data_IF_233319146787
#
_entry.id   IF_233319146787
#
_cell.length_a   1.000
_cell.length_b   1.000
_cell.length_c   1.000
_cell.angle_alpha   90.00
_cell.angle_beta   90.00
_cell.angle_gamma   90.00
#
_symmetry.space_group_name_H-M   'P 1'
#
loop_
_entity.id
_entity.type
_entity.pdbx_description
1 polymer ?
#
# COMPACT_ATOMS: atom_id res chain seq x y z
N UNK A 1 10.00 30.42 -3.90
CA UNK A 1 8.80 31.23 -4.24
C UNK A 1 7.82 30.56 -3.27
N UNK A 2 7.31 29.44 -3.49
CA UNK A 2 6.14 28.44 -3.28
C UNK A 2 6.04 28.34 -1.88
N UNK A 3 6.88 28.11 -1.11
CA UNK A 3 6.82 27.95 0.61
C UNK A 3 6.63 29.80 0.87
N UNK A 4 7.22 30.54 0.56
CA UNK A 4 6.62 31.60 1.06
C UNK A 4 4.91 31.82 0.37
N UNK A 5 4.80 31.74 -0.54
CA UNK A 5 3.33 31.83 -0.91
C UNK A 5 2.01 31.05 0.14
N UNK A 6 2.57 29.97 0.29
CA UNK A 6 2.00 28.61 1.33
C UNK A 6 2.16 29.27 2.47
N UNK A 7 3.36 29.59 3.36
CA UNK A 7 3.02 30.34 4.16
C UNK A 7 2.51 31.53 4.53
N UNK A 8 2.62 32.23 3.90
CA UNK A 8 1.60 33.53 3.60
C UNK A 8 0.07 33.23 3.49
N UNK A 9 -0.41 32.28 2.37
CA UNK A 9 -1.99 32.00 2.78
C UNK A 9 -2.35 31.25 4.23
N UNK A 10 -0.98 30.60 5.18
CA UNK A 10 -1.61 29.75 5.99
C UNK A 10 -1.78 30.46 7.40
N UNK A 11 -0.50 31.31 7.48
CA UNK A 11 -0.71 32.24 8.72
C UNK A 11 -2.00 33.19 8.72
N UNK A 12 -3.00 32.97 8.03
CA UNK A 12 -4.23 33.80 7.63
C UNK A 12 -5.30 33.12 8.37
N UNK A 13 -5.16 31.95 8.83
CA UNK A 13 -5.81 30.78 9.72
C UNK A 13 -6.20 31.50 10.95
N UNK A 14 -6.81 31.87 11.24
CA UNK A 14 -7.39 32.47 12.47
C UNK A 14 -7.49 31.21 13.36
N UNK A 15 -6.48 31.15 15.02
CA UNK A 15 -6.80 30.07 15.22
C UNK A 15 -5.24 29.54 15.49
N UNK A 16 -4.21 29.80 14.69
CA UNK A 16 -2.99 29.31 14.34
C UNK A 16 -1.88 30.54 14.75
N UNK A 17 -0.94 29.58 15.58
CA UNK A 17 0.35 30.71 15.70
C UNK A 17 1.63 29.53 15.05
N UNK A 18 2.18 30.49 13.48
CA UNK A 18 3.18 29.89 13.03
C UNK A 18 4.28 30.80 14.06
N UNK A 19 5.36 29.81 13.72
CA UNK A 19 6.64 30.40 13.81
C UNK A 19 7.65 31.00 12.44
N UNK A 20 8.64 32.01 12.89
CA UNK A 20 9.47 32.01 11.67
C UNK A 20 10.07 31.16 11.47
N UNK A 21 11.15 29.91 12.01
CA UNK A 21 11.31 28.67 11.24
C UNK A 21 10.55 27.98 11.13
N UNK A 22 9.22 28.13 11.32
CA UNK A 22 7.98 26.43 10.55
C UNK A 22 8.51 26.28 9.22
N UNK A 23 9.10 25.08 8.39
CA UNK A 23 8.84 25.19 7.45
C UNK A 23 8.08 23.81 7.18
N UNK A 24 8.03 23.53 5.59
CA UNK A 24 7.71 22.17 4.86
C UNK A 24 9.10 21.61 4.55
N UNK A 25 9.25 20.61 4.73
CA UNK A 25 10.62 19.10 4.04
C UNK A 25 9.59 19.31 2.32
N UNK A 26 8.73 19.13 2.08
CA UNK A 26 8.24 19.70 0.40
C UNK A 26 7.37 19.76 0.11
N UNK A 27 7.88 21.82 0.42
CA UNK A 27 6.49 22.82 0.18
C UNK A 27 6.45 22.75 -1.37
N UNK A 28 7.16 22.39 -2.06
CA UNK A 28 6.01 22.29 -3.83
C UNK A 28 5.03 20.82 -3.83
N UNK A 29 5.17 19.78 -3.12
CA UNK A 29 4.54 18.91 -2.90
C UNK A 29 3.64 19.43 -2.61
N UNK A 30 3.24 19.59 -1.05
CA UNK A 30 2.32 20.55 -0.41
C UNK A 30 1.57 21.09 -1.14
N UNK A 31 2.12 22.38 -1.98
CA UNK A 31 1.73 23.39 -2.60
C UNK A 31 0.71 22.84 -3.79
N UNK A 32 1.24 21.96 -4.70
CA UNK A 32 0.40 21.34 -5.98
C UNK A 32 -0.42 20.26 -4.89
N UNK A 33 -0.35 19.88 -3.98
CA UNK A 33 -1.63 18.81 -3.29
C UNK A 33 -2.83 19.55 -2.86
N UNK A 34 -2.41 20.47 -2.43
CA UNK A 34 -3.45 21.53 -1.53
C UNK A 34 -3.78 22.91 -2.38
N UNK A 35 -3.72 23.40 -3.20
CA UNK A 35 -3.78 24.63 -3.73
C UNK A 35 -3.85 23.79 -5.41
N UNK A 36 -2.73 23.99 -6.34
CA UNK A 36 -3.10 23.04 -7.73
C UNK A 36 -1.49 23.10 -8.49
N UNK A 37 -1.69 22.60 -9.54
CA UNK A 37 -0.42 22.85 -10.29
C UNK A 37 0.00 24.43 -11.37
N UNK A 38 -0.46 25.22 -11.02
CA UNK A 38 -0.55 26.71 -11.66
C UNK A 38 0.50 27.79 -11.12
N UNK A 39 0.88 28.80 -11.61
CA UNK A 39 1.81 29.80 -10.99
C UNK A 39 1.80 29.72 -9.95
N UNK A 40 2.52 30.38 -9.19
CA UNK A 40 2.75 31.12 -7.87
C UNK A 40 2.46 32.26 -7.31
N UNK A 41 1.92 32.90 -8.72
CA UNK A 41 1.21 34.55 -8.39
C UNK A 41 -0.16 33.66 -8.07
N UNK A 42 -0.70 33.29 -6.84
CA UNK A 42 -1.80 33.00 -6.34
C UNK A 42 -2.06 33.78 -5.25
N UNK A 43 -3.03 34.87 -4.94
CA UNK A 43 -3.36 35.58 -3.91
C UNK A 43 -3.43 35.02 -2.95
N UNK A 44 -2.86 35.18 -0.88
CA UNK A 44 -2.86 34.54 -0.17
C UNK A 44 -4.48 34.26 0.29
N UNK A 45 -5.25 34.65 0.04
CA UNK A 45 -6.95 34.70 0.07
C UNK A 45 -7.08 33.56 -0.46
N UNK A 46 -7.06 33.01 -1.44
CA UNK A 46 -7.07 32.22 -2.57
C UNK A 46 -5.90 30.94 -1.85
N UNK A 47 -4.90 31.00 -1.22
CA UNK A 47 -4.45 30.15 -0.87
C UNK A 47 -5.11 29.40 0.42
N UNK A 48 -5.53 30.36 1.29
CA UNK A 48 -6.15 30.14 2.44
C UNK A 48 -7.36 29.36 2.38
N UNK A 49 -8.46 29.83 1.54
CA UNK A 49 -9.11 29.36 1.23
C UNK A 49 -8.78 27.56 0.86
N UNK A 50 -8.55 27.25 -0.31
CA UNK A 50 -8.14 26.33 -1.19
C UNK A 50 -7.36 25.11 0.02
N UNK A 51 -6.38 25.88 0.93
CA UNK A 51 -5.78 25.31 1.79
C UNK A 51 -6.31 24.61 3.49
N UNK A 52 -6.88 25.30 3.10
CA UNK A 52 -8.17 25.18 4.84
C UNK A 52 -9.26 24.45 4.13
N UNK A 53 -9.78 23.91 3.06
CA UNK A 53 -10.69 23.39 2.91
C UNK A 53 -10.00 21.96 2.74
N UNK A 54 -8.77 21.81 2.16
CA UNK A 54 -8.32 20.29 2.05
C UNK A 54 -7.52 19.91 3.19
N UNK A 55 -7.21 21.05 4.09
CA UNK A 55 -6.81 20.55 5.36
C UNK A 55 -8.06 19.61 6.26
N UNK A 56 -9.27 20.46 6.48
CA UNK A 56 -10.81 20.29 6.88
C UNK A 56 -10.72 18.88 6.47
N UNK A 57 -10.73 18.51 5.35
CA UNK A 57 -10.82 16.71 4.85
C UNK A 57 -9.51 15.81 5.54
N UNK A 58 -8.56 16.46 5.22
CA UNK A 58 -7.11 15.57 5.99
C UNK A 58 -7.56 15.26 7.59
N UNK A 59 -8.12 16.36 8.58
CA UNK A 59 -8.22 16.50 9.78
C UNK A 59 -9.56 15.74 10.15
N UNK A 60 -10.91 15.58 9.39
CA UNK A 60 -10.92 14.62 9.19
C UNK A 60 -10.92 13.35 9.56
N UNK A 61 -10.02 12.72 8.22
CA UNK A 61 -9.55 11.24 8.10
C UNK A 61 -8.24 11.56 8.85
N UNK A 62 -7.79 12.39 9.37
CA UNK A 62 -6.75 12.06 11.19
C UNK A 62 -7.73 11.52 12.14
N UNK A 63 -9.55 11.88 12.02
CA UNK A 63 -10.41 12.18 13.27
C UNK A 63 -10.74 10.55 12.98
N UNK A 64 -11.30 10.20 11.89
CA UNK A 64 -11.87 8.61 11.64
C UNK A 64 -11.00 7.46 12.17
N UNK A 65 -9.55 7.88 11.38
CA UNK A 65 -9.11 6.59 12.05
C UNK A 65 -8.24 7.04 13.32
N UNK A 66 -8.88 7.78 14.63
CA UNK A 66 -7.93 8.33 15.39
C UNK A 66 -8.09 6.96 16.41
N UNK A 67 -9.07 5.99 16.69
CA UNK A 67 -8.57 4.68 16.88
C UNK A 67 -7.66 3.83 16.62
N UNK A 68 -7.38 3.96 15.34
CA UNK A 68 -6.54 2.81 14.62
C UNK A 68 -4.71 3.29 15.43
N UNK A 69 -5.24 5.07 15.18
CA UNK A 69 -3.80 5.47 15.89
C UNK A 69 -3.25 5.21 17.12
N UNK A 70 -4.44 5.24 18.07
CA UNK A 70 -4.25 4.44 19.60
C UNK A 70 -4.07 3.33 19.54
N UNK A 71 -4.38 2.51 18.72
CA UNK A 71 -4.30 0.63 18.78
C UNK A 71 -2.56 0.44 18.31
N UNK A 72 -2.28 1.47 17.40
CA UNK A 72 -0.90 0.95 16.66
C UNK A 72 0.45 2.27 17.17
N UNK A 73 -0.26 2.99 17.69
CA UNK A 73 0.65 4.49 18.24
C UNK A 73 1.92 4.79 17.57
N UNK A 74 2.29 3.75 16.16
CA UNK A 74 2.76 4.60 15.18
C UNK A 74 2.54 5.62 14.23
N UNK A 75 3.13 6.11 14.22
CA UNK A 75 2.98 7.47 13.32
C UNK A 75 2.81 7.32 11.89
N UNK A 76 3.74 6.51 11.35
CA UNK A 76 4.37 6.35 10.09
C UNK A 76 3.13 5.29 9.38
N UNK A 77 2.86 4.01 10.33
CA UNK A 77 1.26 3.51 10.01
C UNK A 77 0.48 3.67 9.74
N UNK A 78 -0.09 4.59 10.58
CA UNK A 78 -1.47 5.49 10.95
C UNK A 78 -1.30 7.07 9.82
N UNK A 79 -0.55 7.49 9.52
CA UNK A 79 -0.19 8.66 8.29
C UNK A 79 -0.59 7.81 6.75
N UNK A 80 0.35 6.73 7.08
CA UNK A 80 -0.11 5.91 5.61
C UNK A 80 -1.53 5.24 5.75
N UNK A 81 -2.14 5.25 5.92
CA UNK A 81 -3.87 4.77 6.33
C UNK A 81 -4.10 6.42 6.05
N UNK A 82 -3.97 6.97 6.61
CA UNK A 82 -4.93 8.44 6.20
C UNK A 82 -4.49 8.96 4.96
N UNK A 83 -3.00 8.88 4.64
CA UNK A 83 -3.08 9.04 2.75
C UNK A 83 -3.96 8.21 1.83
N UNK A 84 -3.44 6.59 2.20
CA UNK A 84 -4.95 6.13 1.77
C UNK A 84 -6.09 6.31 1.48
N UNK A 85 -6.97 6.46 2.42
CA UNK A 85 -7.85 7.30 2.03
C UNK A 85 -7.86 8.91 1.85
N UNK A 86 -7.80 9.69 1.64
CA UNK A 86 -7.61 11.11 1.82
C UNK A 86 -7.12 11.70 0.20
N UNK A 87 -8.43 12.10 -0.29
CA UNK A 87 -8.42 12.82 -1.40
C UNK A 87 -7.79 13.83 -1.98
N UNK A 88 -5.94 13.82 -2.04
CA UNK A 88 -6.03 15.24 -2.89
C UNK A 88 -5.84 15.00 -3.76
N UNK A 89 -5.81 16.55 -4.56
CA UNK A 89 -5.01 16.77 -6.17
C UNK A 89 -4.15 16.15 -6.46
N UNK A 90 -3.14 16.00 -5.92
CA UNK A 90 -1.51 15.24 -5.96
C UNK A 90 -1.63 14.49 -4.92
N UNK A 91 -0.88 13.36 -5.22
CA UNK A 91 -0.89 12.54 -4.08
C UNK A 91 0.74 12.68 -3.43
N UNK A 92 0.19 12.87 -1.66
CA UNK A 92 1.33 13.11 -1.00
C UNK A 92 2.59 12.45 -0.41
N UNK A 93 3.50 11.97 0.16
CA UNK A 93 4.03 11.01 0.72
C UNK A 93 3.67 11.27 1.97
N UNK A 94 3.80 9.80 2.90
CA UNK A 94 3.25 9.54 3.93
C UNK A 94 4.39 10.77 5.02
N UNK A 95 5.31 10.80 5.26
CA UNK A 95 5.77 12.12 5.32
C UNK A 95 5.77 13.28 5.19
N UNK A 96 5.04 13.69 4.11
CA UNK A 96 4.94 15.12 3.99
C UNK A 96 2.94 15.12 4.74
N UNK A 97 2.18 14.41 4.54
CA UNK A 97 1.19 14.31 5.43
C UNK A 97 1.06 14.58 6.85
N UNK A 98 2.06 14.03 7.82
CA UNK A 98 2.70 13.62 8.40
C UNK A 98 3.36 15.57 8.83
N UNK A 99 4.30 16.33 8.39
CA UNK A 99 4.34 17.16 8.66
C UNK A 99 3.28 18.40 8.41
N UNK A 100 2.57 18.03 7.40
CA UNK A 100 1.40 18.95 7.53
C UNK A 100 0.70 18.91 8.92
N UNK A 101 0.31 17.87 9.28
CA UNK A 101 -0.49 17.56 10.48
C UNK A 101 0.17 18.12 11.66
N UNK A 102 1.46 17.77 11.67
CA UNK A 102 2.37 17.95 12.48
C UNK A 102 2.63 19.58 13.02
N UNK A 103 2.67 19.98 11.40
CA UNK A 103 2.31 21.72 11.61
C UNK A 103 1.79 22.27 12.53
N UNK A 104 0.54 21.97 11.74
CA UNK A 104 -0.85 23.02 12.02
C UNK A 104 -1.07 22.09 13.64
N UNK A 105 -1.11 21.03 14.52
CA UNK A 105 -1.04 20.52 15.68
C UNK A 105 -0.37 21.42 16.66
N UNK A 106 1.25 22.40 16.22
CA UNK A 106 2.21 22.69 16.54
C UNK A 106 1.64 24.23 16.46
N UNK A 107 1.37 24.69 15.68
CA UNK A 107 0.92 25.98 15.53
C UNK A 107 -0.13 26.71 16.31
N UNK A 108 -1.39 25.69 15.91
CA UNK A 108 -2.40 25.39 17.07
C UNK A 108 -2.08 25.52 18.82
N UNK A 109 -1.17 25.00 19.11
CA UNK A 109 -0.94 24.48 20.18
C UNK A 109 -0.12 26.08 20.74
N UNK A 110 0.65 26.35 20.18
CA UNK A 110 1.30 28.04 19.94
C UNK A 110 0.35 29.11 20.27
N UNK A 111 -1.36 29.00 19.85
CA UNK A 111 -2.16 29.67 20.10
C UNK A 111 -2.62 30.23 21.14
N UNK A 112 -2.59 31.53 21.33
CA UNK A 112 -3.37 32.03 22.77
C UNK A 112 -4.20 31.22 23.70
N UNK A 113 -4.39 30.82 24.68
CA UNK A 113 -5.62 30.43 25.40
C UNK A 113 -7.20 31.30 25.37
N UNK A 114 -6.21 32.54 25.96
CA UNK A 114 -7.07 34.09 26.11
C UNK A 114 -7.07 34.59 24.54
N UNK A 115 -7.25 34.75 23.46
CA UNK A 115 -7.11 35.41 22.21
C UNK A 115 -7.94 37.08 22.09
N UNK A 116 -7.72 37.82 21.56
CA UNK A 116 -8.75 39.02 21.61
C UNK A 116 -9.98 38.88 21.27
N UNK A 117 -11.48 38.99 21.88
CA UNK A 117 -12.44 38.80 21.62
C UNK A 117 -12.71 39.09 20.27
N UNK A 118 -12.52 40.52 19.33
CA UNK A 118 -12.42 40.49 18.68
C UNK A 118 -12.04 39.62 17.26
N UNK A 119 -11.49 38.25 17.21
CA UNK A 119 -10.34 37.43 16.51
C UNK A 119 -11.20 35.91 16.58
N UNK A 120 -12.10 36.15 15.75
CA UNK A 120 -12.84 34.83 15.84
C UNK A 120 -11.96 33.96 14.83
N UNK A 121 -11.96 32.63 15.26
CA UNK A 121 -10.74 31.24 15.20
C UNK A 121 -11.74 30.86 13.77
N UNK A 122 -10.89 30.37 13.11
CA UNK A 122 -11.39 29.41 11.76
C UNK A 122 -12.24 28.64 12.12
N UNK A 123 -13.16 28.28 12.90
CA UNK A 123 -13.67 27.07 13.60
C UNK A 123 -13.77 25.49 12.87
N UNK A 124 -14.02 25.76 11.65
CA UNK A 124 -14.29 24.38 10.75
C UNK A 124 -12.75 24.19 10.82
N UNK A 125 -11.68 24.28 10.48
CA UNK A 125 -10.30 23.95 11.10
C UNK A 125 -9.76 24.16 12.42
N UNK A 126 -10.50 24.14 13.64
CA UNK A 126 -9.68 24.21 14.54
C UNK A 126 -10.71 23.58 15.57
N UNK A 127 -11.94 23.02 15.55
CA UNK A 127 -12.42 22.14 15.98
C UNK A 127 -12.35 20.53 15.81
N UNK A 128 -11.94 19.98 14.48
CA UNK A 128 -11.17 18.94 14.25
C UNK A 128 -9.66 19.02 15.12
N UNK A 129 -8.96 20.10 14.48
CA UNK A 129 -7.37 20.07 14.82
C UNK A 129 -7.13 19.19 16.76
N UNK A 130 -7.85 20.36 17.29
CA UNK A 130 -8.41 20.49 18.95
C UNK A 130 -8.99 19.08 18.86
N UNK A 131 -9.92 18.19 18.28
CA UNK A 131 -10.40 16.88 18.05
C UNK A 131 -9.06 16.11 18.40
N UNK A 132 -8.27 16.28 17.60
CA UNK A 132 -7.35 15.23 16.77
C UNK A 132 -6.03 15.40 17.93
N UNK A 133 -5.74 16.39 18.59
CA UNK A 133 -5.07 16.47 19.78
C UNK A 133 -5.13 15.96 21.17
N UNK A 134 -6.56 16.11 21.47
CA UNK A 134 -6.94 15.49 21.92
C UNK A 134 -6.83 14.30 22.07
N UNK A 135 -7.12 13.65 21.19
CA UNK A 135 -7.42 12.43 20.63
C UNK A 135 -5.45 11.45 21.00
N UNK A 136 -4.61 12.50 20.64
CA UNK A 136 -3.06 12.31 20.50
C UNK A 136 -3.09 12.29 21.88
N UNK A 137 -3.26 12.75 22.45
CA UNK A 137 -2.73 12.97 24.01
C UNK A 137 -3.64 12.15 24.71
N UNK A 138 -4.22 11.69 24.45
CA UNK A 138 -5.13 10.51 25.74
C UNK A 138 -4.47 9.04 25.34
N UNK A 139 -3.49 9.24 23.97
CA UNK A 139 -3.11 7.75 23.60
C UNK A 139 -1.65 7.63 24.80
N UNK A 140 -1.32 8.41 25.10
CA UNK A 140 -0.19 8.57 26.30
C UNK A 140 -0.33 8.12 27.82
N UNK A 141 -1.85 8.40 27.88
CA UNK A 141 -2.09 8.27 29.34
C UNK A 141 -2.55 6.45 29.41
N UNK A 142 -3.38 6.30 28.09
CA UNK A 142 -4.23 5.14 28.12
C UNK A 142 -3.17 3.59 27.69
N UNK A 143 -2.55 2.55 28.63
CA UNK A 143 -1.95 1.40 28.05
C UNK A 143 -2.85 0.22 27.28
N UNK A 144 -3.75 0.17 27.16
CA UNK A 144 -4.86 -1.02 27.15
C UNK A 144 -5.43 -0.06 25.07
N UNK A 145 -5.04 -0.83 24.47
CA UNK A 145 -5.67 -0.96 23.25
C UNK A 145 -7.23 -1.38 23.38
N UNK A 146 -8.16 -0.69 23.11
CA UNK A 146 -9.58 -0.57 23.37
C UNK A 146 -10.05 -1.16 21.98
N UNK A 147 -11.48 -1.63 21.85
CA UNK A 147 -12.38 -2.48 20.82
C UNK A 147 -12.93 -0.78 19.56
N UNK A 148 -12.66 -0.97 18.42
CA UNK A 148 -13.36 0.39 17.92
C UNK A 148 -14.89 0.17 18.32
N UNK A 149 -15.36 1.11 18.92
CA UNK A 149 -17.23 1.76 18.71
C UNK A 149 -17.65 1.43 17.50
N UNK A 150 -18.85 0.50 17.41
CA UNK A 150 -19.69 0.79 16.35
C UNK A 150 -19.39 -0.22 15.32
N UNK A 151 -18.34 -1.18 15.04
CA UNK A 151 -18.28 -2.27 14.33
C UNK A 151 -19.06 -3.52 14.44
N UNK A 152 -19.96 -3.89 13.85
CA UNK A 152 -20.04 -5.26 14.08
C UNK A 152 -20.08 -6.23 13.14
N UNK A 153 -19.71 -7.37 13.56
CA UNK A 153 -18.59 -8.23 12.59
C UNK A 153 -20.02 -9.00 11.50
N UNK A 154 -19.56 -9.04 10.63
CA UNK A 154 -20.63 -9.63 9.58
C UNK A 154 -21.50 -10.83 9.95
N UNK A 155 -23.07 -10.55 9.98
CA UNK A 155 -24.20 -11.36 10.93
C UNK A 155 -24.19 -13.17 10.71
N UNK A 156 -23.33 -13.55 9.99
CA UNK A 156 -22.79 -14.82 9.81
C UNK A 156 -21.83 -15.35 10.98
N UNK A 157 -20.67 -14.54 11.44
CA UNK A 157 -19.71 -14.96 12.25
C UNK A 157 -20.57 -15.13 13.95
N UNK A 158 -20.46 -16.17 13.88
CA UNK A 158 -21.32 -16.11 15.45
C UNK A 158 -20.12 -16.20 16.76
N UNK A 159 -19.85 -14.87 17.39
CA UNK A 159 -19.33 -14.82 18.27
C UNK A 159 -19.58 -15.13 19.65
N UNK A 160 -19.17 -16.01 20.86
CA UNK A 160 -19.24 -16.42 21.95
C UNK A 160 -19.23 -15.28 22.49
N UNK A 161 -20.46 -14.67 23.05
CA UNK A 161 -21.13 -13.32 24.34
C UNK A 161 -20.21 -12.82 24.60
N UNK A 162 -19.16 -13.95 25.62
CA UNK A 162 -17.90 -13.35 26.61
C UNK A 162 -16.88 -12.88 25.76
N UNK A 163 -16.55 -13.06 23.98
CA UNK A 163 -15.23 -12.60 23.97
C UNK A 163 -14.98 -10.98 23.40
N UNK A 164 -14.49 -10.18 24.21
CA UNK A 164 -13.75 -9.17 24.12
C UNK A 164 -12.77 -9.35 23.40
N UNK A 165 -12.49 -9.64 22.24
CA UNK A 165 -11.59 -9.90 20.92
C UNK A 165 -10.91 -8.77 20.79
N UNK A 166 -9.33 -8.43 20.74
CA UNK A 166 -8.52 -7.41 20.22
C UNK A 166 -8.52 -7.46 18.57
N UNK A 167 -9.16 -6.61 18.40
CA UNK A 167 -9.18 -6.67 16.43
C UNK A 167 -8.42 -5.60 15.96
N UNK A 168 -7.33 -5.61 14.94
CA UNK A 168 -6.61 -6.98 14.52
C UNK A 168 -5.89 -7.77 15.26
N UNK A 169 -5.94 -8.83 15.04
CA UNK A 169 -4.98 -9.60 16.12
C UNK A 169 -3.57 -8.88 16.83
N UNK A 170 -2.88 -9.55 18.15
CA UNK A 170 -2.28 -8.83 18.57
C UNK A 170 -0.59 -9.13 17.45
N UNK A 171 -0.30 -10.04 16.40
CA UNK A 171 0.51 -10.25 15.85
C UNK A 171 1.00 -9.51 14.64
N UNK A 172 0.02 -9.26 14.66
CA UNK A 172 -0.14 -8.25 13.35
C UNK A 172 0.81 -6.88 13.73
N UNK A 173 1.47 -6.11 12.64
CA UNK A 173 2.39 -5.49 13.04
C UNK A 173 1.69 -3.61 12.90
N UNK A 174 1.88 -2.95 13.10
CA UNK A 174 0.96 -1.61 12.98
C UNK A 174 1.29 -1.16 11.87
N UNK A 175 1.76 -1.62 10.54
CA UNK A 175 1.38 -1.21 8.68
C UNK A 175 0.28 -2.32 8.59
N UNK A 176 0.44 -3.57 8.85
CA UNK A 176 -1.24 -4.53 8.94
C UNK A 176 -1.99 -4.16 9.33
N UNK A 177 -2.06 -3.62 10.41
CA UNK A 177 -2.59 -3.07 11.70
C UNK A 177 -3.74 -1.80 10.21
N UNK A 178 -3.11 -1.18 10.20
CA UNK A 178 -2.94 0.50 9.41
C UNK A 178 -3.95 -0.22 8.00
N UNK A 179 -3.60 -0.96 7.27
CA UNK A 179 -4.26 -1.41 6.16
C UNK A 179 -5.39 -2.21 6.42
N UNK A 180 -5.50 -3.08 7.71
CA UNK A 180 -6.64 -3.74 8.31
C UNK A 180 -7.83 -2.75 8.73
N UNK A 181 -7.05 -0.98 8.91
CA UNK A 181 -7.95 -0.29 9.25
C UNK A 181 -8.48 0.58 8.53
N UNK A 182 -8.16 0.47 7.36
CA UNK A 182 -8.55 0.84 5.72
C UNK A 182 -10.00 0.63 6.08
N UNK A 183 -10.93 1.77 5.61
CA UNK A 183 -12.34 1.54 6.08
C UNK A 183 -13.40 0.21 5.34
N UNK A 184 -12.55 0.33 4.16
CA UNK A 184 -13.16 -0.57 3.41
C UNK A 184 -12.77 -2.03 3.87
N UNK A 185 -11.07 -1.85 3.62
CA UNK A 185 -10.93 -3.42 4.28
C UNK A 185 -11.59 -4.04 5.92
N UNK A 186 -11.49 -3.15 6.92
CA UNK A 186 -12.03 -2.97 8.06
C UNK A 186 -13.77 -3.62 7.99
N UNK A 187 -13.98 -3.17 7.71
CA UNK A 187 -16.14 -3.33 7.44
C UNK A 187 -16.02 -4.55 6.86
N UNK A 188 -15.53 -5.09 5.92
CA UNK A 188 -15.41 -6.36 5.44
C UNK A 188 -14.53 -7.61 6.30
N UNK A 189 -13.71 -6.87 7.19
CA UNK A 189 -12.73 -7.93 7.74
C UNK A 189 -12.60 -8.24 8.85
N UNK A 190 -13.86 -7.21 9.33
CA UNK A 190 -13.40 -7.02 11.19
C UNK A 190 -14.16 -8.29 11.84
N UNK A 191 -13.57 -8.44 12.79
CA UNK A 191 -13.54 -10.54 13.71
C UNK A 191 -13.56 -11.13 12.61
N UNK A 192 -12.43 -11.14 11.70
CA UNK A 192 -12.21 -12.60 10.83
C UNK A 192 -10.55 -12.72 11.39
N UNK A 193 -10.25 -14.02 11.64
CA UNK A 193 -9.07 -14.34 12.20
C UNK A 193 -8.78 -15.66 12.07
N UNK A 194 -7.45 -16.55 12.40
CA UNK A 194 -7.58 -18.16 11.89
C UNK A 194 -8.23 -19.09 12.97
N UNK A 195 -8.69 -18.32 13.98
CA UNK A 195 -10.09 -19.53 14.73
C UNK A 195 -11.20 -19.16 14.07
N UNK A 196 -11.61 -18.14 13.92
CA UNK A 196 -12.91 -18.15 13.27
C UNK A 196 -12.82 -18.13 11.58
N UNK A 197 -12.70 -19.18 10.86
CA UNK A 197 -12.58 -18.93 9.50
C UNK A 197 -14.17 -18.63 8.89
N UNK A 198 -14.60 -17.47 8.48
CA UNK A 198 -15.15 -16.66 7.39
C UNK A 198 -15.45 -18.34 6.91
N UNK A 199 -17.38 -18.30 7.08
CA UNK A 199 -17.81 -19.33 5.91
C UNK A 199 -17.39 -19.24 4.71
N UNK A 200 -17.29 -20.24 3.45
CA UNK A 200 -17.08 -19.61 2.35
C UNK A 200 -18.00 -18.58 1.84
N UNK A 201 -19.36 -17.68 2.29
CA UNK A 201 -19.82 -17.10 1.69
C UNK A 201 -18.76 -15.38 2.26
N UNK A 202 -17.74 -14.93 3.30
CA UNK A 202 -17.27 -14.53 3.53
C UNK A 202 -15.73 -14.10 3.26
N UNK A 203 -15.21 -15.33 1.89
CA UNK A 203 -14.61 -15.50 1.66
C UNK A 203 -14.33 -14.34 0.34
N UNK A 204 -13.38 -13.45 0.07
CA UNK A 204 -13.27 -12.52 -1.07
C UNK A 204 -13.12 -13.00 -2.27
N UNK A 205 -13.64 -12.39 -3.53
CA UNK A 205 -13.24 -13.18 -4.62
C UNK A 205 -11.90 -13.53 -5.10
N UNK A 206 -11.50 -14.22 -5.81
CA UNK A 206 -9.57 -14.39 -6.13
C UNK A 206 -9.95 -13.45 -6.66
N UNK A 207 -8.25 -12.53 -6.92
CA UNK A 207 -7.97 -11.43 -7.73
C UNK A 207 -7.79 -11.78 -9.08
N UNK A 208 -7.73 -10.95 -9.96
CA UNK A 208 -7.23 -11.36 -11.43
C UNK A 208 -6.56 -9.95 -11.95
N UNK A 209 -6.02 -10.00 -13.19
CA UNK A 209 -5.42 -8.94 -13.75
C UNK A 209 -6.51 -7.36 -13.88
N UNK A 210 -7.64 -7.81 -13.65
CA UNK A 210 -8.88 -6.55 -13.79
C UNK A 210 -9.46 -6.36 -12.20
N UNK A 211 -9.18 -6.88 -11.02
CA UNK A 211 -9.66 -6.73 -9.80
C UNK A 211 -8.51 -5.18 -9.26
N UNK A 212 -10.12 -4.35 -8.41
CA UNK A 212 -9.47 -3.46 -8.26
C UNK A 212 -8.35 -3.53 -7.28
N UNK A 213 -7.23 -2.81 -6.68
CA UNK A 213 -6.14 -2.62 -5.71
C UNK A 213 -7.27 -2.76 -4.13
N UNK A 214 -8.41 -2.47 -4.30
CA UNK A 214 -9.19 -2.43 -2.70
C UNK A 214 -9.51 -4.52 -2.73
N UNK A 215 -10.15 -4.90 -3.79
CA UNK A 215 -10.08 -6.40 -3.73
C UNK A 215 -9.10 -6.97 -3.36
N UNK A 216 -7.98 -6.60 -4.20
CA UNK A 216 -6.82 -7.70 -4.18
C UNK A 216 -6.61 -7.39 -2.42
N UNK A 217 -6.39 -6.14 -2.32
CA UNK A 217 -5.81 -5.76 -0.77
C UNK A 217 -7.14 -7.09 0.46
N UNK A 218 -8.32 -6.41 0.05
CA UNK A 218 -9.46 -7.25 0.98
C UNK A 218 -8.76 -8.85 0.63
N UNK A 219 -8.69 -9.56 -0.15
CA UNK A 219 -8.11 -11.39 -0.73
C UNK A 219 -6.47 -11.10 0.32
N UNK A 220 -5.85 -10.52 0.14
CA UNK A 220 -4.07 -10.69 0.63
C UNK A 220 -4.50 -10.55 2.12
N UNK A 221 -5.64 -9.42 3.04
CA UNK A 221 -6.08 -9.57 4.21
C UNK A 221 -6.84 -10.56 5.47
N UNK A 222 -7.90 -11.15 4.41
CA UNK A 222 -8.40 -12.65 4.34
C UNK A 222 -7.50 -13.64 4.46
N UNK A 223 -6.57 -13.96 3.83
CA UNK A 223 -5.70 -14.43 3.24
C UNK A 223 -4.79 -14.45 5.14
N UNK A 224 -4.10 -13.45 5.12
CA UNK A 224 -3.14 -13.47 6.37
C UNK A 224 -4.04 -13.62 7.29
N UNK A 225 -5.18 -13.25 7.54
CA UNK A 225 -6.15 -12.74 9.03
C UNK A 225 -6.45 -14.78 9.17
N UNK A 226 -6.67 -15.62 8.22
CA UNK A 226 -7.29 -17.24 8.30
C UNK A 226 -6.08 -17.86 8.41
N UNK A 227 -5.20 -17.62 7.81
CA UNK A 227 -4.02 -18.27 7.97
C UNK A 227 -2.19 -18.45 8.95
N UNK A 228 -2.08 -16.64 9.64
CA UNK A 228 -1.05 -16.09 10.15
C UNK A 228 -2.03 -16.14 11.65
N UNK A 229 -0.46 -16.54 12.34
CA UNK A 229 -0.65 -17.00 13.57
C UNK A 229 0.88 -16.34 14.37
N UNK A 230 0.87 -16.29 15.30
CA UNK A 230 1.67 -15.64 16.13
C UNK A 230 3.31 -16.14 16.03
N UNK A 231 3.33 -17.69 15.39
CA UNK A 231 4.38 -18.83 15.43
C UNK A 231 4.38 -18.74 14.10
N UNK A 232 3.55 -17.90 12.76
CA UNK A 232 3.83 -18.38 11.72
C UNK A 232 5.23 -17.27 11.33
N UNK A 233 5.98 -18.53 10.46
CA UNK A 233 7.30 -18.37 9.67
C UNK A 233 7.67 -17.21 8.46
N UNK A 234 5.69 -17.45 8.04
CA UNK A 234 5.83 -15.80 6.76
C UNK A 234 5.01 -15.21 6.90
N UNK A 235 5.71 -13.75 6.71
CA UNK A 235 4.54 -12.71 6.42
C UNK A 235 4.25 -12.19 5.43
N UNK A 236 2.90 -11.73 5.28
CA UNK A 236 2.81 -11.91 3.80
C UNK A 236 2.05 -9.91 3.76
N UNK A 237 2.71 -9.01 2.80
CA UNK A 237 2.35 -7.87 2.68
C UNK A 237 1.27 -7.49 2.34
N UNK A 238 0.20 -6.84 2.78
CA UNK A 238 -0.92 -6.67 2.59
C UNK A 238 -1.36 -5.67 1.65
N UNK A 239 -0.80 -5.51 0.86
CA UNK A 239 -0.89 -4.16 -0.53
C UNK A 239 -0.45 -4.90 -1.83
N UNK A 240 -0.97 -4.68 -2.46
CA UNK A 240 -0.33 -4.85 -3.83
C UNK A 240 0.59 -3.98 -4.42
N UNK A 241 2.05 -4.43 -4.77
CA UNK A 241 2.40 -3.86 -5.06
C UNK A 241 2.67 -3.23 -6.91
N UNK A 242 2.66 -2.21 -7.11
CA UNK A 242 2.59 -1.76 -9.01
C UNK A 242 3.71 -0.88 -9.28
N UNK A 243 4.59 -0.23 -8.00
CA UNK A 243 5.37 0.73 -8.57
C UNK A 243 7.04 0.69 -8.07
N UNK A 244 7.58 1.18 -8.79
CA UNK A 244 9.23 1.02 -8.48
C UNK A 244 9.06 1.58 -7.29
N UNK A 245 8.84 3.24 -7.34
CA UNK A 245 8.70 4.16 -6.27
C UNK A 245 8.17 5.60 -6.67
N UNK A 246 7.97 5.89 -5.72
CA UNK A 246 6.38 7.08 -5.37
C UNK A 246 6.68 8.02 -6.24
N UNK A 247 7.54 8.74 -7.14
CA UNK A 247 7.17 9.34 -8.62
C UNK A 247 6.43 8.52 -9.65
N UNK A 248 6.46 7.35 -9.69
CA UNK A 248 5.67 6.65 -10.77
C UNK A 248 4.40 6.43 -9.89
N UNK A 249 4.34 6.24 -8.77
CA UNK A 249 2.68 6.16 -8.63
C UNK A 249 2.13 7.66 -8.74
N UNK A 250 2.97 8.61 -8.20
CA UNK A 250 2.81 9.75 -8.16
C UNK A 250 1.91 10.48 -10.07
N UNK A 251 2.57 9.29 -10.87
CA UNK A 251 2.44 9.77 -12.42
C UNK A 251 1.33 9.21 -12.84
N UNK A 252 0.83 8.18 -11.88
CA UNK A 252 -0.79 7.33 -12.45
C UNK A 252 -1.75 7.42 -11.64
N UNK A 253 -1.68 8.70 -10.50
CA UNK A 253 -2.71 9.29 -9.36
C UNK A 253 -3.98 9.50 -10.26
N UNK A 254 -3.75 10.43 -11.21
CA UNK A 254 -5.27 11.26 -12.20
C UNK A 254 -5.50 10.21 -13.05
N UNK A 255 -4.16 9.09 -13.92
CA UNK A 255 -4.95 8.08 -14.76
C UNK A 255 -5.79 7.13 -14.16
N UNK A 256 -5.77 6.60 -12.51
CA UNK A 256 -6.04 5.69 -11.86
C UNK A 256 -6.90 6.05 -11.74
N UNK A 257 -7.91 7.36 -11.75
CA UNK A 257 -9.14 7.78 -10.80
C UNK A 257 -8.37 7.37 -9.28
N UNK A 258 -7.11 8.05 -9.51
CA UNK A 258 -7.02 8.14 -7.64
C UNK A 258 -6.54 6.83 -6.54
N UNK A 259 -6.65 5.97 -7.75
CA UNK A 259 -6.41 4.41 -6.97
C UNK A 259 -4.85 3.99 -6.72
N UNK A 260 -4.21 5.09 -7.87
CA UNK A 260 -2.75 4.28 -7.64
C UNK A 260 -2.18 4.26 -6.08
N UNK A 261 -2.89 5.07 -4.91
CA UNK A 261 -2.74 5.23 -3.44
C UNK A 261 -2.81 4.31 -2.81
N UNK A 262 -3.54 2.80 -3.55
CA UNK A 262 -4.02 1.84 -2.71
C UNK A 262 -2.69 0.96 -3.44
N UNK A 263 -2.18 1.39 -3.81
CA UNK A 263 -0.94 0.29 -4.52
C UNK A 263 0.49 0.74 -3.62
N UNK A 264 1.20 -0.15 -3.22
CA UNK A 264 2.42 0.16 -2.67
C UNK A 264 3.76 0.15 -3.51
N UNK A 265 4.90 0.53 -3.28
CA UNK A 265 6.44 0.97 -4.13
C UNK A 265 7.09 -0.59 -3.73
N UNK A 266 7.86 -0.98 -4.50
CA UNK A 266 9.11 -1.70 -3.78
C UNK A 266 10.05 -1.26 -3.16
N UNK A 267 10.36 0.09 -2.70
CA UNK A 267 10.49 0.88 -1.61
C UNK A 267 9.74 0.76 -0.36
N UNK A 268 8.40 0.86 -0.38
CA UNK A 268 7.67 0.41 0.96
C UNK A 268 7.07 -1.10 1.13
N UNK A 269 7.30 -2.13 -0.05
CA UNK A 269 7.77 -3.80 0.47
C UNK A 269 8.81 -4.06 0.90
N UNK A 270 10.05 -3.06 0.47
CA UNK A 270 11.13 -3.65 1.53
C UNK A 270 11.25 -3.00 2.26
N UNK A 271 10.95 -1.78 3.11
CA UNK A 271 10.96 -1.82 4.04
C UNK A 271 9.91 -2.37 4.90
N UNK A 272 9.15 -2.84 4.64
CA UNK A 272 8.13 -4.03 5.63
C UNK A 272 8.62 -5.33 5.80
N UNK A 273 9.67 -5.73 4.73
CA UNK A 273 10.07 -7.01 4.45
C UNK A 273 11.17 -6.68 5.78
N UNK A 274 11.77 -5.23 5.40
CA UNK A 274 13.02 -5.41 6.71
C UNK A 274 12.60 -5.27 7.54
N UNK A 275 11.37 -4.86 8.00
CA UNK A 275 10.75 -4.92 9.62
C UNK A 275 10.07 -6.47 9.87
N UNK A 276 9.85 -6.98 9.19
CA UNK A 276 9.28 -8.39 9.26
C UNK A 276 10.55 -9.58 9.34
N UNK A 277 11.49 -10.02 8.68
CA UNK A 277 12.43 -10.65 8.48
C UNK A 277 14.28 -9.89 8.85
N UNK A 278 14.09 -8.79 8.96
CA UNK A 278 15.54 -7.85 9.47
C UNK A 278 15.84 -7.65 10.83
N UNK A 279 14.77 -8.14 11.60
CA UNK A 279 15.03 -8.03 13.37
C UNK A 279 15.63 -9.11 13.49
N UNK A 280 16.65 -9.38 14.67
CA UNK A 280 17.07 -10.34 15.48
C UNK A 280 16.53 -11.11 16.52
N UNK A 281 15.28 -10.65 16.64
CA UNK A 281 14.91 -11.24 17.86
C UNK A 281 13.59 -12.04 17.43
N UNK A 282 13.40 -13.24 18.45
CA UNK A 282 12.62 -14.80 18.23
C UNK A 282 11.55 -14.34 17.07
N UNK A 283 10.92 -13.29 17.17
CA UNK A 283 9.49 -13.33 16.45
C UNK A 283 10.27 -12.53 14.64
N UNK A 284 11.07 -13.02 14.83
CA UNK A 284 11.66 -12.53 12.80
C UNK A 284 11.24 -13.97 11.89
N UNK A 285 10.69 -13.20 10.70
CA UNK A 285 10.03 -14.08 9.75
C UNK A 285 11.06 -15.10 8.87
N UNK A 286 11.00 -15.99 8.63
CA UNK A 286 11.68 -16.58 7.74
C UNK A 286 11.66 -16.23 6.18
N UNK A 287 9.98 -15.95 5.65
CA UNK A 287 9.69 -15.70 4.50
C UNK A 287 8.86 -14.10 4.81
N UNK A 288 8.90 -13.31 3.55
CA UNK A 288 8.28 -12.17 3.26
C UNK A 288 7.68 -12.33 1.80
N UNK A 289 6.33 -12.31 1.71
CA UNK A 289 5.58 -12.66 0.65
C UNK A 289 5.02 -11.06 -0.04
N UNK A 290 5.19 -10.79 -1.37
CA UNK A 290 4.13 -9.42 -1.85
C UNK A 290 3.52 -9.82 -2.88
N UNK A 291 2.38 -9.57 -3.34
CA UNK A 291 2.16 -9.83 -4.88
C UNK A 291 1.72 -8.24 -5.58
N UNK A 292 2.97 -8.71 -6.09
CA UNK A 292 2.85 -7.59 -7.34
C UNK A 292 2.06 -7.59 -8.42
N UNK A 293 1.79 -6.65 -8.89
CA UNK A 293 0.73 -6.36 -9.92
C UNK A 293 0.85 -5.10 -10.61
N UNK A 294 1.83 -4.84 -11.33
CA UNK A 294 2.43 -3.58 -12.16
C UNK A 294 1.64 -3.70 -13.82
N UNK A 295 1.80 -2.41 -14.22
CA UNK A 295 1.31 -1.98 -15.36
C UNK A 295 2.73 -2.13 -16.34
N UNK A 296 2.17 -2.87 -17.61
CA UNK A 296 3.62 -2.43 -18.29
C UNK A 296 3.21 -1.95 -19.31
N UNK A 297 2.07 -0.57 -19.16
CA UNK A 297 2.02 0.31 -19.72
C UNK A 297 2.43 1.81 -19.61
N UNK A 298 2.70 2.63 -20.33
CA UNK A 298 3.09 4.26 -19.81
C UNK A 298 2.02 5.24 -19.97
N UNK A 299 1.79 6.10 -19.38
CA UNK A 299 0.79 7.38 -19.48
C UNK A 299 0.00 7.66 -20.62
N UNK A 300 1.18 7.61 -22.04
CA UNK A 300 0.88 8.19 -23.28
C UNK A 300 0.17 6.99 -23.98
N UNK A 301 0.37 6.08 -23.74
CA UNK A 301 -0.53 4.74 -24.61
C UNK A 301 -1.77 4.96 -23.82
N UNK A 302 -2.05 5.02 -22.69
CA UNK A 302 -3.39 5.03 -22.52
C UNK A 302 -3.71 5.93 -22.81
N UNK A 303 -3.94 7.08 -23.14
CA UNK A 303 -4.27 8.65 -23.66
C UNK A 303 -4.73 8.34 -25.20
N UNK A 304 -3.45 7.84 -26.23
CA UNK A 304 -3.37 7.35 -27.22
C UNK A 304 -4.59 6.43 -27.10
N UNK A 305 -5.06 5.66 -26.48
CA UNK A 305 -6.15 4.48 -26.44
C UNK A 305 -7.42 5.11 -26.38
N UNK A 306 -7.18 5.97 -25.01
CA UNK A 306 -8.72 6.52 -25.05
C UNK A 306 -9.25 7.20 -26.30
N UNK A 307 -8.09 7.90 -27.01
CA UNK A 307 -8.43 8.74 -27.91
C UNK A 307 -8.84 7.85 -29.06
N UNK A 308 -8.36 6.92 -29.41
CA UNK A 308 -8.54 5.87 -30.50
C UNK A 308 -9.88 5.20 -30.17
N UNK A 309 -10.60 4.85 -29.10
CA UNK A 309 -11.98 4.60 -28.50
C UNK A 309 -12.54 5.41 -28.77
N UNK A 310 -12.24 6.47 -28.59
CA UNK A 310 -13.04 7.35 -28.68
C UNK A 310 -14.09 7.38 -30.33
N UNK A 311 -12.86 7.70 -30.93
CA UNK A 311 -12.77 7.96 -32.78
C UNK A 311 -13.86 6.91 -33.38
N UNK A 312 -13.26 5.40 -32.31
CA UNK A 312 -14.04 4.41 -32.95
C UNK A 312 -15.51 4.06 -32.65
N UNK A 313 -15.73 4.65 -31.36
CA UNK A 313 -17.29 4.29 -30.88
C UNK A 313 -18.27 5.82 -31.16
N UNK A 314 -17.27 7.42 -31.25
CA UNK A 314 -18.51 8.00 -31.75
C UNK A 314 -19.04 9.13 -30.67
N UNK A 315 -18.39 8.25 -29.24
CA UNK A 315 -18.66 9.02 -27.92
C UNK A 315 -17.04 9.31 -27.00
N UNK A 316 -17.09 9.99 -26.09
CA UNK A 316 -15.98 10.27 -25.45
C UNK A 316 -15.83 8.92 -24.12
N UNK A 317 -14.51 8.74 -24.28
CA UNK A 317 -14.24 7.37 -23.62
C UNK A 317 -13.13 7.94 -22.77
N UNK A 318 -12.90 8.52 -21.40
CA UNK A 318 -12.19 8.80 -20.51
C UNK A 318 -10.98 7.83 -20.61
N UNK A 319 -9.62 8.15 -20.18
CA UNK A 319 -8.48 8.16 -19.79
C UNK A 319 -8.53 6.55 -18.71
N UNK A 320 -9.35 6.84 -17.51
CA UNK A 320 -9.65 6.33 -16.30
C UNK A 320 -10.97 4.73 -17.06
N UNK A 321 -11.74 4.74 -18.11
CA UNK A 321 -12.02 3.91 -19.18
C UNK A 321 -11.46 3.30 -19.90
N UNK A 322 -10.31 3.50 -20.04
CA UNK A 322 -9.38 2.88 -21.47
C UNK A 322 -8.63 2.21 -20.81
N UNK A 323 -8.24 2.73 -19.23
CA UNK A 323 -7.56 1.90 -18.28
C UNK A 323 -7.68 0.96 -17.72
N UNK A 324 -9.17 0.81 -17.25
CA UNK A 324 -9.54 -0.32 -16.63
C UNK A 324 -10.40 -1.06 -17.84
N UNK A 325 -10.53 -1.16 -19.02
CA UNK A 325 -10.78 -2.04 -20.13
C UNK A 325 -9.65 -2.58 -20.58
N UNK A 326 -8.69 -2.25 -20.40
CA UNK A 326 -7.45 -2.31 -21.64
C UNK A 326 -5.93 -2.88 -20.72
N UNK A 327 -5.85 -2.11 -20.00
CA UNK A 327 -4.76 -1.99 -19.08
C UNK A 327 -4.83 -3.29 -18.07
N UNK A 328 -4.60 -4.49 -18.24
CA UNK A 328 -4.34 -5.95 -18.07
C UNK A 328 -3.00 -5.75 -17.23
N UNK A 329 -2.87 -6.22 -15.67
CA UNK A 329 -2.06 -6.04 -15.10
C UNK A 329 -1.16 -7.43 -15.32
N UNK A 330 0.06 -7.58 -14.56
CA UNK A 330 0.71 -8.77 -14.75
C UNK A 330 0.63 -8.84 -13.30
N UNK A 331 0.60 -10.44 -12.74
CA UNK A 331 0.68 -11.05 -11.40
C UNK A 331 2.07 -11.51 -11.30
N UNK A 332 2.83 -11.18 -10.11
CA UNK A 332 4.23 -11.43 -9.91
C UNK A 332 4.47 -11.66 -8.77
N UNK A 333 4.77 -12.77 -8.17
CA UNK A 333 4.76 -12.77 -6.24
C UNK A 333 6.83 -12.48 -6.05
N UNK A 334 6.99 -11.77 -4.92
CA UNK A 334 8.22 -11.75 -4.62
C UNK A 334 8.44 -11.87 -3.29
N UNK A 335 9.07 -13.21 -3.15
CA UNK A 335 9.30 -13.91 -1.98
C UNK A 335 10.31 -13.50 -1.45
N UNK A 336 10.90 -12.50 -0.08
CA UNK A 336 12.36 -12.73 0.14
C UNK A 336 11.84 -13.64 1.18
N UNK A 337 13.20 -14.59 1.20
CA UNK A 337 14.17 -15.90 2.16
C UNK A 337 15.19 -15.45 2.84
N UNK A 338 14.83 -15.80 4.17
CA UNK A 338 16.39 -16.07 4.87
C UNK A 338 17.24 -17.45 4.38
N UNK A 339 18.19 -17.15 3.89
CA UNK A 339 19.04 -18.38 3.45
C UNK A 339 20.06 -18.50 4.55
N UNK A 340 21.24 -18.11 4.64
CA UNK A 340 22.37 -18.24 5.27
C UNK A 340 22.45 -17.04 6.65
N UNK A 341 22.92 -17.56 7.76
CA UNK A 341 23.97 -16.71 8.35
C UNK A 341 24.82 -16.57 9.01
N UNK A 342 25.66 -15.39 8.91
CA UNK A 342 26.97 -15.12 8.99
C UNK A 342 27.57 -14.19 10.21
N UNK A 343 28.13 -14.50 10.94
CA UNK A 343 28.36 -14.08 12.38
C UNK A 343 28.87 -12.40 11.77
N UNK A 344 29.34 -11.43 10.71
CA UNK A 344 30.10 -10.82 10.67
C UNK A 344 29.03 -9.67 9.35
N UNK A 345 28.06 -10.33 8.89
CA UNK A 345 27.22 -9.70 8.34
C UNK A 345 25.28 -10.03 8.44
N UNK A 346 25.29 -11.06 9.63
CA UNK A 346 24.05 -10.99 9.51
C UNK A 346 23.44 -12.28 8.55
N UNK A 347 21.71 -12.40 8.63
CA UNK A 347 21.37 -12.91 7.60
C UNK A 347 21.45 -12.82 6.18
N UNK A 348 21.79 -13.82 5.04
CA UNK A 348 21.90 -13.28 3.65
C UNK A 348 20.50 -14.22 3.39
N UNK A 349 20.26 -13.34 2.02
CA UNK A 349 18.88 -13.66 1.65
C UNK A 349 18.43 -14.65 0.32
N UNK A 350 17.54 -15.13 -0.05
CA UNK A 350 17.12 -15.39 -1.13
C UNK A 350 15.78 -14.59 -1.79
N UNK A 351 15.98 -14.23 -3.26
CA UNK A 351 15.04 -13.87 -3.63
C UNK A 351 14.31 -14.65 -4.64
N UNK A 352 13.25 -14.85 -4.79
CA UNK A 352 12.34 -15.11 -5.44
C UNK A 352 10.95 -14.89 -6.36
N UNK A 353 11.30 -14.68 -7.52
CA UNK A 353 10.45 -14.04 -8.33
C UNK A 353 9.54 -14.62 -9.06
N UNK A 354 8.06 -15.34 -8.34
CA UNK A 354 6.98 -16.11 -9.16
C UNK A 354 6.59 -15.48 -10.68
N UNK A 355 6.82 -15.70 -11.60
CA UNK A 355 6.47 -14.95 -13.01
C UNK A 355 5.80 -16.05 -13.52
N UNK A 356 4.62 -16.34 -13.21
CA UNK A 356 3.69 -17.14 -13.82
C UNK A 356 3.67 -16.74 -15.84
N UNK A 357 3.69 -17.93 -16.31
CA UNK A 357 4.33 -17.73 -18.04
C UNK A 357 4.47 -19.04 -18.64
N UNK A 358 5.22 -19.17 -19.82
CA UNK A 358 5.85 -20.08 -20.49
C UNK A 358 6.91 -21.06 -19.68
N UNK A 359 7.05 -22.59 -19.70
CA UNK A 359 5.71 -23.29 -20.00
C UNK A 359 4.57 -23.54 -19.75
N UNK A 360 4.23 -23.37 -18.51
CA UNK A 360 3.41 -23.91 -17.75
C UNK A 360 2.06 -22.76 -17.82
N UNK A 361 1.99 -21.82 -18.02
CA UNK A 361 1.35 -20.95 -17.60
C UNK A 361 1.62 -19.98 -18.85
N UNK A 362 0.78 -20.89 -20.23
CA UNK A 362 0.65 -20.04 -21.40
C UNK A 362 -0.09 -18.68 -21.64
N UNK A 363 -1.47 -18.88 -20.78
CA UNK A 363 -2.84 -17.98 -21.04
C UNK A 363 -2.14 -16.91 -20.44
N UNK A 364 -1.10 -16.78 -18.75
CA UNK A 364 -0.78 -16.05 -18.21
C UNK A 364 0.39 -14.98 -18.62
N UNK A 365 1.04 -15.88 -19.53
CA UNK A 365 2.67 -15.22 -20.05
C UNK A 365 2.37 -13.55 -20.79
N UNK A 366 3.08 -13.13 -20.16
CA UNK A 366 2.89 -10.86 -21.03
C UNK A 366 2.92 -11.24 -22.29
N UNK A 367 2.26 -10.53 -22.71
CA UNK A 367 2.29 -10.25 -24.31
C UNK A 367 3.69 -9.90 -24.74
N UNK A 368 4.42 -10.37 -26.07
CA UNK A 368 5.36 -9.80 -26.82
C UNK A 368 5.83 -8.89 -26.32
N UNK A 369 5.03 -7.79 -27.12
CA UNK A 369 5.44 -6.26 -27.00
C UNK A 369 5.45 -5.62 -25.62
N UNK A 370 5.22 -6.48 -24.15
CA UNK A 370 5.31 -5.67 -23.12
C UNK A 370 6.09 -6.62 -22.02
N UNK A 371 6.75 -7.85 -22.50
CA UNK A 371 7.93 -8.42 -22.14
C UNK A 371 9.27 -8.21 -21.83
N UNK A 372 9.41 -6.89 -22.79
CA UNK A 372 10.70 -5.74 -22.36
C UNK A 372 10.58 -5.51 -21.14
N UNK A 373 9.19 -4.36 -20.96
CA UNK A 373 8.60 -3.57 -20.12
C UNK A 373 8.87 -4.80 -18.96
N UNK A 374 8.36 -5.45 -18.57
CA UNK A 374 8.53 -6.53 -17.14
C UNK A 374 9.31 -6.98 -17.39
N UNK A 375 10.73 -7.03 -18.03
CA UNK A 375 12.11 -7.73 -17.58
C UNK A 375 12.59 -6.66 -16.87
N UNK A 376 12.77 -4.90 -17.90
CA UNK A 376 13.00 -3.94 -17.05
C UNK A 376 12.80 -3.38 -15.41
N UNK A 377 11.37 -4.05 -15.19
CA UNK A 377 10.78 -3.71 -14.09
C UNK A 377 11.63 -5.00 -12.74
N UNK A 378 11.40 -6.05 -13.22
CA UNK A 378 12.37 -7.16 -12.62
C UNK A 378 13.55 -6.76 -12.66
N UNK A 379 14.31 -6.39 -13.22
CA UNK A 379 16.00 -6.24 -13.35
C UNK A 379 15.98 -4.86 -11.89
N UNK A 380 14.85 -3.94 -12.37
CA UNK A 380 15.16 -2.54 -11.44
C UNK A 380 14.14 -3.06 -9.77
N UNK A 381 13.41 -3.89 -10.26
CA UNK A 381 13.16 -4.40 -8.25
C UNK A 381 14.32 -5.32 -7.98
N UNK A 382 15.07 -6.16 -8.75
CA UNK A 382 16.57 -6.83 -7.81
C UNK A 382 17.42 -5.79 -7.65
N UNK A 383 17.67 -4.79 -8.34
CA UNK A 383 18.73 -3.79 -8.04
C UNK A 383 18.00 -2.81 -6.95
N UNK A 384 17.14 -2.71 -6.41
CA UNK A 384 16.13 -2.39 -5.13
C UNK A 384 17.11 -3.22 -4.46
N UNK A 385 16.08 -3.77 -4.35
CA UNK A 385 16.30 -5.16 -2.85
C UNK A 385 17.79 -5.47 -2.74
N UNK A 386 18.75 -5.42 -3.53
CA UNK A 386 20.30 -5.85 -3.26
C UNK A 386 20.40 -4.56 -2.84
N UNK A 387 19.79 -3.16 -2.82
CA UNK A 387 20.88 -2.05 -2.01
C UNK A 387 20.05 -2.33 -0.80
N UNK A 388 19.37 -3.10 -0.11
CA UNK A 388 19.10 -3.30 1.37
C UNK A 388 19.25 -4.36 1.75
N UNK A 389 19.31 -5.70 0.93
CA UNK A 389 19.78 -7.01 1.67
C UNK A 389 20.68 -7.85 0.73
N UNK A 390 21.53 -8.76 1.85
CA UNK A 390 22.81 -9.45 0.62
C UNK A 390 21.87 -10.84 0.24
N UNK A 391 21.96 -10.57 -1.10
CA UNK A 391 20.97 -11.48 -1.90
C UNK A 391 22.41 -12.35 -2.02
N UNK A 392 21.86 -13.95 -1.54
CA UNK A 392 22.47 -15.41 -2.18
C UNK A 392 22.34 -15.77 -3.94
N UNK A 393 21.24 -15.66 -3.88
CA UNK A 393 20.74 -16.17 -5.12
C UNK A 393 19.25 -15.39 -5.55
N UNK A 394 18.88 -15.08 -6.71
CA UNK A 394 17.73 -14.57 -7.00
C UNK A 394 17.25 -15.43 -8.43
N UNK A 395 15.74 -16.07 -8.14
CA UNK A 395 15.53 -17.39 -9.23
C UNK A 395 13.97 -16.38 -9.37
N UNK A 396 13.54 -16.95 -10.34
CA UNK A 396 12.69 -16.55 -11.28
C UNK A 396 12.03 -17.28 -12.10
N UNK A 397 10.23 -17.49 -12.54
CA UNK A 397 9.78 -18.74 -13.13
C UNK A 397 8.96 -19.42 -11.96
N UNK A 398 8.97 -20.49 -12.00
CA UNK A 398 7.77 -21.33 -10.77
C UNK A 398 6.65 -21.78 -11.64
N UNK A 399 6.10 -22.15 -10.37
CA UNK A 399 4.77 -22.80 -10.91
C UNK A 399 4.13 -23.40 -9.56
N UNK A 400 2.97 -22.75 -9.43
CA UNK A 400 2.17 -23.44 -8.16
C UNK A 400 1.74 -24.92 -8.24
N UNK A 401 1.78 -25.80 -7.11
CA UNK A 401 1.58 -27.43 -6.82
C UNK A 401 0.45 -27.77 -7.16
N UNK A 402 -0.68 -26.58 -6.98
CA UNK A 402 -2.10 -27.25 -6.67
C UNK A 402 -2.97 -26.84 -8.53
N UNK A 403 -2.39 -26.00 -9.35
CA UNK A 403 -2.61 -25.71 -10.40
C UNK A 403 -3.13 -26.27 -11.70
N UNK A 404 -3.51 -27.53 -11.51
CA UNK A 404 -4.26 -28.80 -11.81
C UNK A 404 -5.29 -27.96 -12.84
N UNK A 405 -6.07 -27.11 -11.79
CA UNK A 405 -7.40 -27.37 -11.74
C UNK A 405 -7.65 -24.97 -12.55
N UNK A 406 -8.50 -24.81 -13.36
CA UNK A 406 -8.74 -23.62 -13.71
C UNK A 406 -8.96 -23.00 -12.05
N UNK A 407 -9.18 -21.62 -11.63
CA UNK A 407 -10.15 -21.24 -10.72
C UNK A 407 -10.79 -20.99 -10.97
N UNK A 408 -11.87 -21.17 -10.04
CA UNK A 408 -13.08 -21.39 -10.06
C UNK A 408 -14.31 -20.29 -10.68
N UNK A 409 -13.46 -18.76 -10.18
CA UNK A 409 -14.00 -17.70 -10.39
C UNK A 409 -14.22 -17.51 -11.99
N UNK A 410 -13.71 -17.90 -12.90
CA UNK A 410 -13.81 -17.62 -14.01
C UNK A 410 -13.71 -18.67 -14.98
N UNK A 411 -13.50 -19.83 -14.96
CA UNK A 411 -13.17 -20.99 -15.64
C UNK A 411 -12.58 -21.25 -16.77
N UNK A 412 -11.42 -20.27 -16.43
CA UNK A 412 -10.56 -19.77 -17.71
C UNK A 412 -8.67 -20.52 -16.89
N UNK A 413 -8.19 -20.91 -17.53
CA UNK A 413 -7.06 -21.49 -17.35
C UNK A 413 -5.61 -20.64 -16.92
N UNK A 414 -6.35 -19.61 -16.27
CA UNK A 414 -5.34 -18.66 -15.64
C UNK A 414 -4.85 -17.41 -16.10
N UNK A 415 -5.24 -16.50 -15.45
CA UNK A 415 -4.53 -15.03 -15.77
C UNK A 415 -3.29 -15.30 -14.77
N UNK A 416 -2.43 -14.15 -15.06
CA UNK A 416 -0.96 -14.12 -14.33
C UNK A 416 -1.32 -13.48 -12.49
N UNK A 417 -1.82 -12.71 -12.72
CA UNK A 417 -2.69 -12.41 -10.97
C UNK A 417 -3.21 -13.50 -10.11
N UNK A 418 -3.86 -14.38 -10.81
CA UNK A 418 -4.70 -15.90 -10.32
C UNK A 418 -3.60 -16.57 -10.19
N UNK A 419 -2.80 -16.79 -11.15
CA UNK A 419 -1.83 -17.78 -10.57
C UNK A 419 -0.98 -17.00 -9.62
N UNK A 420 -0.33 -16.32 -9.46
CA UNK A 420 0.45 -15.51 -7.97
C UNK A 420 -0.11 -15.56 -7.30
N UNK A 421 -1.38 -15.31 -7.02
CA UNK A 421 -2.57 -15.26 -5.63
C UNK A 421 -2.36 -16.52 -5.20
N UNK A 422 -2.66 -17.83 -6.18
CA UNK A 422 -2.55 -18.96 -5.72
C UNK A 422 -1.03 -19.49 -5.10
N UNK A 423 0.12 -19.41 -5.87
CA UNK A 423 1.11 -19.22 -5.25
C UNK A 423 0.91 -18.93 -4.04
N UNK A 424 1.19 -17.86 -3.80
CA UNK A 424 0.82 -16.97 -2.46
C UNK A 424 -0.21 -18.12 -1.51
N UNK A 425 -1.07 -18.45 -1.71
CA UNK A 425 -2.31 -19.48 -1.34
C UNK A 425 -1.57 -20.36 -0.36
N UNK A 426 -1.08 -21.12 -1.61
CA UNK A 426 -0.76 -22.08 -1.50
C UNK A 426 0.94 -22.58 -0.19
N UNK A 427 1.43 -21.24 -0.45
CA UNK A 427 2.55 -20.38 0.85
C UNK A 427 2.48 -20.26 2.10
N UNK A 428 1.14 -19.60 1.87
CA UNK A 428 0.65 -19.13 3.34
C UNK A 428 -0.49 -20.27 4.49
N UNK A 429 -0.94 -21.58 3.33
CA UNK A 429 -1.53 -22.48 3.84
C UNK A 429 -0.45 -23.45 4.80
N UNK A 430 0.79 -23.59 3.74
CA UNK A 430 1.59 -25.30 3.87
C UNK A 430 3.19 -23.70 3.46
N UNK A 431 3.63 -23.26 4.46
CA UNK A 431 5.08 -22.90 4.17
C UNK A 431 6.24 -24.08 3.79
N UNK A 432 6.11 -25.30 4.12
CA UNK A 432 7.04 -26.31 3.21
C UNK A 432 6.26 -26.50 1.90
N UNK A 433 5.80 -25.98 1.19
CA UNK A 433 5.62 -25.63 -0.20
C UNK A 433 6.50 -25.36 -0.73
N UNK A 434 6.89 -23.96 0.02
CA UNK A 434 8.49 -23.31 -0.70
C UNK A 434 9.44 -24.08 -0.92
N UNK A 435 9.99 -24.28 -2.41
CA UNK A 435 11.35 -25.56 -2.47
C UNK A 435 12.36 -24.74 -1.92
N UNK A 436 12.81 -25.61 -1.24
CA UNK A 436 14.56 -25.40 -0.26
C UNK A 436 15.21 -25.75 -1.13
N UNK A 437 15.58 -26.79 -1.89
CA UNK A 437 16.81 -27.32 -2.91
C UNK A 437 16.93 -26.88 -4.21
N UNK A 438 17.74 -26.96 -4.87
CA UNK A 438 18.13 -26.89 -6.21
C UNK A 438 17.76 -27.97 -7.10
N UNK A 439 17.09 -28.68 -6.76
CA UNK A 439 16.05 -30.07 -7.49
C UNK A 439 14.81 -29.41 -7.35
N UNK A 440 14.13 -29.39 -5.86
CA UNK A 440 13.29 -28.64 -5.95
C UNK A 440 12.90 -27.19 -6.70
N UNK A 441 13.80 -26.75 -7.13
CA UNK A 441 13.43 -25.17 -7.63
C UNK A 441 13.31 -25.64 -9.43
N UNK A 442 14.18 -26.60 -9.70
CA UNK A 442 13.97 -26.94 -10.92
C UNK A 442 12.64 -27.96 -11.13
N UNK A 443 12.32 -28.77 -10.63
CA UNK A 443 11.11 -28.99 -10.41
C UNK A 443 9.67 -28.12 -10.55
N UNK A 444 10.08 -27.56 -10.07
CA UNK A 444 9.13 -26.01 -9.84
C UNK A 444 9.26 -25.09 -11.14
N UNK A 445 10.42 -25.51 -11.97
CA UNK A 445 10.59 -24.44 -13.33
C UNK A 445 11.05 -23.10 -12.21
N UNK A 446 11.47 -22.41 -11.49
CA UNK A 446 12.50 -21.96 -11.22
C UNK A 446 13.77 -21.72 -11.55
N UNK A 447 14.39 -20.78 -12.38
CA UNK A 447 15.89 -20.76 -12.94
C UNK A 447 16.57 -19.56 -12.31
N UNK A 448 17.89 -19.77 -12.03
CA UNK A 448 18.81 -18.43 -11.52
C UNK A 448 18.72 -17.45 -12.61
N UNK A 449 18.75 -16.19 -12.17
CA UNK A 449 18.58 -14.82 -12.80
C UNK A 449 20.02 -14.25 -13.20
N UNK A 450 21.20 -15.08 -12.93
CA UNK A 450 22.56 -14.56 -13.50
C UNK A 450 22.78 -15.35 -14.89
N UNK A 451 21.95 -16.43 -15.24
CA UNK A 451 21.71 -16.45 -17.04
C UNK A 451 19.99 -15.18 -17.54
N UNK A 452 20.06 -14.23 -16.87
CA UNK A 452 19.22 -13.10 -17.64
C UNK A 452 20.04 -11.83 -17.89
N UNK A 453 20.59 -11.36 -17.13
CA UNK A 453 21.88 -10.18 -16.94
C UNK A 453 22.73 -10.25 -18.28
N UNK A 454 23.05 -11.22 -18.61
CA UNK A 454 23.48 -11.79 -20.12
C UNK A 454 22.89 -11.44 -20.69
N UNK A 455 21.51 -11.52 -21.05
CA UNK A 455 20.21 -11.59 -22.42
C UNK A 455 20.21 -10.21 -21.95
N UNK A 456 19.77 -9.63 -21.31
CA UNK A 456 19.81 -7.97 -21.23
C UNK A 456 20.69 -7.00 -21.58
N UNK A 457 22.16 -7.45 -21.43
CA UNK A 457 23.11 -6.79 -21.91
C UNK A 457 23.42 -7.18 -23.88
N UNK A 458 22.69 -7.91 -24.41
CA UNK A 458 22.49 -8.19 -25.54
C UNK A 458 21.89 -7.64 -26.45
N UNK A 459 20.60 -7.12 -25.96
CA UNK A 459 19.66 -6.58 -26.33
C UNK A 459 19.78 -4.74 -26.09
N UNK A 460 20.45 -4.55 -25.48
CA UNK A 460 21.52 -3.33 -25.58
C UNK A 460 22.36 -2.90 -26.74
#
# INVERSE_FOLDING_TARGET
MMQKALLSGIRLIEGLKFADNDKFRSPTEVFKAFISHTSSDIPAELILIRFSALLITLLGKCNDYSDVYKRVRDKRAYFALVQSSWNSQHLLRVDDIEDVVLLVTKARSRYPRNPDPNIKPHESVIKPLDELIKSMDKVYETRVPRRPNNLNPPKIIHFPKSHKRMWPPRHFKPLDIAVLGEQTVRENMYGIDHRFTAEEEIKPEYPNDQSDPIAIRLYLSWLALTTQTATSRVSLFLVPVAFINHTQRQDWYQTTDFKSRYYATIDEFMAYAWNEIGNSEDDSKDHVLALATPWFFNFKEVESLAEYLTAKLNKPVSISTAWKQLCFRAGIVLCLSKSTWHRARGWSYRLLIFRPGLPTYPQAAEPTWRRNKQSVWIAETISQIQALFTLTDTLSGGCAKRHELPCPSRGVAADSVEASAEFITEIMEDVNCLPISEGEFADRCFASHAGIAQQLALTR
#
